data_IF_375305971954
#
_entry.id   IF_375305971954
#
_cell.length_a   1.000
_cell.length_b   1.000
_cell.length_c   1.000
_cell.angle_alpha   90.00
_cell.angle_beta   90.00
_cell.angle_gamma   90.00
#
_symmetry.space_group_name_H-M   'P 1'
#
loop_
_entity.id
_entity.type
_entity.pdbx_description
1 polymer ?
#
# COMPACT_ATOMS: atom_id res chain seq x y z
N UNK A 1 29.48 -19.56 -49.33
CA UNK A 1 28.48 -19.37 -48.76
C UNK A 1 27.65 -18.54 -49.26
N UNK A 2 26.61 -18.66 -49.61
CA UNK A 2 25.89 -17.35 -50.22
C UNK A 2 24.30 -16.96 -49.46
N UNK A 3 24.88 -16.17 -48.26
CA UNK A 3 23.91 -15.43 -47.25
C UNK A 3 23.32 -14.60 -48.64
N UNK A 4 21.95 -14.84 -48.74
CA UNK A 4 20.47 -13.83 -49.00
C UNK A 4 20.13 -12.88 -48.38
N UNK A 5 20.64 -11.52 -48.46
CA UNK A 5 19.53 -10.57 -47.68
C UNK A 5 18.29 -10.19 -48.59
N UNK A 6 17.17 -9.93 -47.85
CA UNK A 6 16.04 -9.52 -47.50
C UNK A 6 15.72 -8.38 -47.14
N UNK A 7 15.33 -7.15 -47.41
CA UNK A 7 14.60 -6.14 -46.91
C UNK A 7 13.26 -6.11 -46.21
N UNK A 8 13.55 -5.76 -44.70
CA UNK A 8 12.13 -6.00 -44.40
C UNK A 8 10.75 -4.71 -43.71
N UNK A 9 11.13 -3.73 -45.09
CA UNK A 9 10.55 -2.45 -45.06
C UNK A 9 8.97 -2.53 -45.29
N UNK A 10 8.55 -3.71 -46.27
CA UNK A 10 7.28 -4.05 -46.27
C UNK A 10 6.63 -4.52 -45.32
N UNK A 11 7.38 -5.03 -44.45
CA UNK A 11 6.42 -6.21 -43.18
C UNK A 11 7.31 -5.61 -41.96
N UNK A 12 7.75 -4.72 -41.76
CA UNK A 12 7.79 -4.07 -40.30
C UNK A 12 6.58 -3.25 -39.66
N UNK A 13 6.21 -3.08 -38.59
CA UNK A 13 5.34 -3.07 -37.88
C UNK A 13 5.57 -1.76 -37.62
N UNK A 14 7.02 -0.72 -37.54
CA UNK A 14 6.90 0.52 -36.56
C UNK A 14 5.77 1.60 -36.36
N UNK A 15 5.52 1.74 -34.78
CA UNK A 15 4.71 2.85 -34.75
C UNK A 15 3.17 1.98 -34.66
N UNK A 16 3.11 0.73 -34.70
CA UNK A 16 1.78 -0.09 -35.14
C UNK A 16 0.75 0.43 -33.69
N UNK A 17 1.10 0.27 -32.30
CA UNK A 17 0.74 0.61 -31.44
C UNK A 17 0.28 2.02 -31.06
N UNK A 18 1.13 2.96 -31.49
CA UNK A 18 0.39 4.48 -31.72
C UNK A 18 -1.01 4.35 -32.49
N UNK A 19 -0.81 3.78 -33.71
CA UNK A 19 -1.45 3.84 -34.57
C UNK A 19 -2.78 3.43 -34.33
N UNK A 20 -2.73 2.25 -33.43
CA UNK A 20 -3.78 1.34 -32.84
C UNK A 20 -4.30 2.22 -31.94
N UNK A 21 -4.04 2.90 -30.68
CA UNK A 21 -4.20 4.03 -30.01
C UNK A 21 -5.04 5.46 -30.49
N UNK A 22 -4.75 5.58 -31.05
CA UNK A 22 -4.90 6.85 -32.36
C UNK A 22 -6.51 6.58 -32.70
N UNK A 23 -6.94 5.56 -33.38
CA UNK A 23 -7.72 4.51 -34.20
C UNK A 23 -9.09 4.20 -32.73
N UNK A 24 -8.66 4.01 -31.59
CA UNK A 24 -9.33 3.77 -30.41
C UNK A 24 -9.01 4.19 -29.41
N UNK A 25 -10.04 5.41 -28.75
CA UNK A 25 -9.85 6.29 -27.72
C UNK A 25 -9.90 5.15 -26.67
N UNK A 26 -11.01 4.45 -25.95
CA UNK A 26 -11.07 3.74 -25.05
C UNK A 26 -9.94 2.66 -25.18
N UNK A 27 -8.98 2.46 -25.83
CA UNK A 27 -7.31 1.79 -25.64
C UNK A 27 -6.56 2.70 -24.90
N UNK A 28 -6.61 4.15 -24.77
CA UNK A 28 -6.11 4.94 -24.25
C UNK A 28 -6.39 5.35 -22.60
N UNK A 29 -7.62 4.90 -22.47
CA UNK A 29 -8.38 5.12 -20.93
C UNK A 29 -7.91 4.22 -20.23
N UNK A 30 -7.94 2.52 -21.27
CA UNK A 30 -7.27 1.10 -20.56
C UNK A 30 -5.92 1.77 -20.14
N UNK A 31 -4.82 2.14 -21.33
CA UNK A 31 -3.99 2.35 -20.67
C UNK A 31 -3.31 2.65 -19.57
N UNK A 32 -4.26 4.11 -19.34
CA UNK A 32 -3.88 4.53 -18.22
C UNK A 32 -4.63 4.07 -17.02
N UNK A 33 -5.10 2.51 -17.09
CA UNK A 33 -5.81 2.20 -15.30
C UNK A 33 -4.90 1.16 -15.42
N UNK A 34 -4.73 0.43 -16.36
CA UNK A 34 -3.54 -0.94 -16.58
C UNK A 34 -2.43 -1.34 -16.91
N UNK A 35 -2.23 -0.01 -17.46
CA UNK A 35 -0.16 0.19 -18.38
C UNK A 35 -0.55 -0.36 -19.83
N UNK A 36 0.30 1.28 -20.29
CA UNK A 36 0.82 0.80 -21.86
C UNK A 36 0.89 -0.46 -22.27
N UNK A 37 2.01 -1.26 -21.31
CA UNK A 37 3.02 -2.66 -21.84
C UNK A 37 1.75 -3.79 -21.85
N UNK A 38 1.19 -3.91 -20.80
CA UNK A 38 0.26 -4.65 -20.56
C UNK A 38 -0.83 -4.88 -22.10
N UNK A 39 -1.47 -3.60 -22.27
CA UNK A 39 -2.46 -3.31 -23.21
C UNK A 39 -1.32 -3.96 -24.79
N UNK A 40 -0.63 -3.43 -24.71
CA UNK A 40 0.29 -3.86 -26.17
C UNK A 40 0.41 -5.37 -26.05
N UNK A 41 1.20 -5.71 -24.95
CA UNK A 41 1.27 -7.20 -24.80
C UNK A 41 0.36 -8.12 -25.27
N UNK A 42 -0.70 -7.61 -24.56
CA UNK A 42 -1.96 -8.34 -24.47
C UNK A 42 -2.55 -8.86 -26.34
N UNK A 43 -1.94 -7.61 -27.03
CA UNK A 43 -2.60 -7.51 -28.20
C UNK A 43 -1.56 -7.96 -29.07
N UNK A 44 -0.49 -8.03 -28.71
CA UNK A 44 0.98 -9.16 -29.63
C UNK A 44 0.03 -10.64 -29.61
N UNK A 45 -0.20 -10.76 -27.66
CA UNK A 45 -0.36 -12.46 -27.56
C UNK A 45 -1.92 -12.95 -27.97
N UNK A 46 -2.81 -11.90 -29.10
CA UNK A 46 -4.42 -12.37 -29.55
C UNK A 46 -5.01 -11.74 -28.80
N UNK A 47 -4.99 -11.23 -27.58
CA UNK A 47 -6.18 -10.93 -26.46
C UNK A 47 -6.59 -9.51 -26.98
N UNK A 48 -8.00 -9.68 -26.90
CA UNK A 48 -8.86 -8.31 -26.55
C UNK A 48 -9.70 -8.04 -25.64
N UNK A 49 -9.44 -6.79 -24.97
CA UNK A 49 -10.13 -6.60 -24.02
C UNK A 49 -11.67 -5.91 -24.54
N UNK A 50 -12.67 -6.46 -23.85
CA UNK A 50 -14.25 -6.67 -24.08
C UNK A 50 -14.80 -5.25 -22.99
N UNK A 51 -14.30 -5.46 -21.89
CA UNK A 51 -14.79 -5.08 -20.83
C UNK A 51 -13.22 -4.92 -19.89
N UNK A 52 -14.13 -3.54 -18.72
CA UNK A 52 -13.05 -3.61 -18.33
C UNK A 52 -13.85 -2.52 -17.02
N UNK A 53 -14.19 -3.34 -15.49
CA UNK A 53 -14.71 -2.43 -14.25
C UNK A 53 -13.75 -1.84 -13.71
N UNK A 54 -14.09 -0.77 -13.25
CA UNK A 54 -13.21 0.26 -12.22
C UNK A 54 -14.13 0.06 -11.26
N UNK A 55 -13.27 -0.19 -9.87
CA UNK A 55 -13.52 -0.29 -8.80
C UNK A 55 -13.85 1.36 -8.59
N UNK A 56 -14.92 2.02 -7.46
CA UNK A 56 -15.88 3.14 -7.57
C UNK A 56 -14.80 3.84 -6.77
N UNK A 57 -14.57 3.63 -5.91
CA UNK A 57 -13.50 3.70 -4.41
C UNK A 57 -12.01 3.74 -4.67
N UNK A 58 -11.70 3.19 -5.69
CA UNK A 58 -10.03 3.29 -5.51
C UNK A 58 -9.70 3.77 -7.38
N UNK A 59 -10.42 3.99 -7.86
CA UNK A 59 -10.73 4.45 -9.71
C UNK A 59 -9.85 3.24 -9.98
N UNK A 60 -9.33 2.18 -9.92
CA UNK A 60 -8.47 1.17 -10.46
C UNK A 60 -9.49 0.34 -10.96
N UNK A 61 -8.98 -0.34 -11.85
CA UNK A 61 -9.53 -1.52 -12.93
C UNK A 61 -9.45 -2.87 -12.23
N UNK A 62 -10.40 -3.17 -11.60
CA UNK A 62 -10.58 -4.59 -10.70
C UNK A 62 -11.13 -5.46 -11.25
N UNK A 63 -11.46 -5.23 -12.24
CA UNK A 63 -12.28 -6.58 -13.34
C UNK A 63 -12.05 -6.23 -14.77
N UNK A 64 -11.63 -7.28 -15.63
CA UNK A 64 -11.04 -7.51 -16.97
C UNK A 64 -12.00 -8.30 -17.56
N UNK A 65 -12.58 -8.39 -19.04
CA UNK A 65 -12.65 -9.18 -19.68
C UNK A 65 -12.52 -9.59 -20.87
N UNK A 66 -11.78 -10.83 -21.39
CA UNK A 66 -11.02 -10.48 -22.59
C UNK A 66 -11.71 -11.70 -23.73
N UNK A 67 -11.08 -11.95 -24.79
CA UNK A 67 -11.30 -12.80 -26.22
C UNK A 67 -9.93 -12.85 -26.47
N UNK A 68 -9.31 -14.08 -26.46
CA UNK A 68 -8.01 -14.54 -26.71
C UNK A 68 -8.63 -15.32 -28.70
N UNK A 69 -7.90 -14.98 -29.19
CA UNK A 69 -8.45 -15.53 -30.77
C UNK A 69 -6.63 -16.74 -30.38
N UNK A 70 -7.26 -17.89 -31.30
CA UNK A 70 -6.37 -19.39 -31.19
C UNK A 70 -5.96 -19.48 -32.22
N UNK A 71 -5.06 -20.08 -32.63
CA UNK A 71 -4.82 -20.48 -34.04
C UNK A 71 -5.74 -21.66 -34.38
N UNK A 72 -6.66 -21.71 -35.53
CA UNK A 72 -7.71 -22.24 -36.13
C UNK A 72 -8.92 -21.50 -35.79
N UNK A 73 -9.25 -20.18 -35.62
CA UNK A 73 -10.13 -19.16 -34.78
C UNK A 73 -11.26 -19.51 -34.52
N UNK A 74 -10.75 -19.91 -33.32
CA UNK A 74 -11.43 -20.34 -32.32
C UNK A 74 -11.25 -19.27 -31.25
N UNK A 75 -12.49 -18.63 -30.69
CA UNK A 75 -12.44 -17.72 -29.78
C UNK A 75 -12.72 -18.21 -28.46
N UNK A 76 -10.89 -17.82 -27.60
CA UNK A 76 -11.36 -18.14 -26.03
C UNK A 76 -12.01 -17.04 -25.16
N UNK A 77 -13.19 -16.77 -24.51
CA UNK A 77 -13.11 -15.58 -23.31
C UNK A 77 -12.67 -15.99 -22.22
N UNK A 78 -12.17 -14.76 -21.49
CA UNK A 78 -11.78 -15.31 -19.79
C UNK A 78 -12.22 -13.74 -19.42
N UNK A 79 -11.94 -14.46 -18.16
CA UNK A 79 -12.47 -12.94 -16.83
C UNK A 79 -11.42 -12.93 -15.88
N UNK A 80 -11.36 -11.99 -15.32
CA UNK A 80 -10.40 -11.76 -14.13
C UNK A 80 -9.56 -10.55 -13.98
N UNK A 81 -8.97 -10.43 -12.77
CA UNK A 81 -7.75 -9.18 -12.25
C UNK A 81 -6.48 -8.59 -13.47
N UNK A 82 -6.70 -7.56 -13.81
CA UNK A 82 -5.23 -7.06 -15.02
C UNK A 82 -3.98 -8.04 -14.63
N UNK A 83 -3.70 -8.65 -12.94
CA UNK A 83 -2.79 -9.70 -12.93
C UNK A 83 -2.73 -11.47 -13.33
N UNK A 84 -4.29 -11.65 -13.41
CA UNK A 84 -4.47 -12.77 -13.82
C UNK A 84 -4.12 -12.27 -15.50
N UNK A 85 -4.85 -11.89 -16.53
CA UNK A 85 -4.57 -11.52 -17.62
C UNK A 85 -2.98 -11.29 -17.15
N UNK A 86 -2.42 -10.41 -16.83
CA UNK A 86 -0.65 -10.46 -17.22
C UNK A 86 -0.08 -11.84 -17.14
N UNK A 87 -0.49 -12.56 -16.30
CA UNK A 87 -0.11 -14.01 -16.03
C UNK A 87 -0.02 -14.97 -17.51
N UNK A 88 -1.24 -14.91 -17.58
CA UNK A 88 -1.81 -15.18 -18.97
C UNK A 88 -0.92 -14.93 -20.43
N UNK A 89 -0.96 -13.77 -20.31
CA UNK A 89 0.28 -12.80 -21.32
C UNK A 89 1.20 -13.14 -21.33
N UNK A 90 2.37 -13.47 -20.53
CA UNK A 90 3.57 -13.97 -20.39
C UNK A 90 3.52 -15.12 -20.82
N UNK A 91 2.62 -16.13 -20.25
CA UNK A 91 2.52 -17.01 -20.65
C UNK A 91 2.52 -17.75 -21.92
N UNK A 92 1.76 -16.94 -22.64
CA UNK A 92 1.12 -16.96 -24.72
C UNK A 92 2.49 -16.36 -25.09
N UNK A 93 2.96 -15.31 -24.67
CA UNK A 93 4.19 -14.65 -25.24
C UNK A 93 5.68 -15.44 -25.37
N UNK A 94 5.76 -16.23 -24.27
CA UNK A 94 6.78 -17.12 -23.94
C UNK A 94 7.25 -18.19 -24.44
N UNK A 95 5.93 -18.73 -24.85
CA UNK A 95 5.67 -19.71 -25.49
C UNK A 95 6.99 -20.02 -27.19
N UNK A 96 7.79 -21.03 -27.37
CA UNK A 96 8.22 -20.99 -29.07
C UNK A 96 7.88 -21.37 -29.75
N UNK A 97 8.34 -19.90 -30.54
CA UNK A 97 7.74 -19.73 -32.04
C UNK A 97 8.43 -21.05 -32.90
N UNK A 98 7.44 -21.31 -33.60
CA UNK A 98 8.03 -22.34 -34.92
C UNK A 98 8.73 -21.44 -35.59
N UNK A 99 10.09 -21.94 -36.43
CA UNK A 99 10.58 -21.68 -37.26
C UNK A 99 10.59 -22.03 -38.87
N UNK A 100 9.79 -21.11 -39.33
CA UNK A 100 9.47 -21.50 -41.30
C UNK A 100 10.69 -21.19 -41.84
N UNK A 101 10.75 -22.25 -42.93
CA UNK A 101 12.24 -22.34 -43.66
C UNK A 101 11.57 -21.21 -44.66
N UNK A 102 11.94 -20.43 -45.83
CA UNK A 102 12.11 -19.32 -46.60
C UNK A 102 12.73 -20.54 -47.61
N UNK A 103 11.05 -20.82 -48.29
CA UNK A 103 11.00 -21.65 -50.01
C UNK A 103 10.56 -20.94 -50.70
N UNK A 104 10.94 -20.78 -51.80
CA UNK A 104 10.38 -20.09 -53.22
C UNK A 104 10.58 -18.82 -53.08
N UNK A 105 9.50 -17.97 -53.72
CA UNK A 105 9.58 -16.65 -54.29
C UNK A 105 10.04 -16.28 -52.78
N UNK A 106 10.08 -15.08 -52.96
CA UNK A 106 10.50 -14.04 -51.36
C UNK A 106 9.25 -12.87 -51.69
N UNK A 107 8.08 -13.04 -50.58
CA UNK A 107 7.25 -12.13 -51.02
C UNK A 107 7.35 -11.59 -49.13
N UNK A 108 5.92 -10.62 -48.97
CA UNK A 108 5.80 -10.06 -47.60
C UNK A 108 6.01 -11.08 -46.83
N UNK A 109 4.77 -11.94 -47.51
CA UNK A 109 4.16 -13.09 -46.53
C UNK A 109 5.21 -14.10 -45.84
N UNK A 110 6.09 -14.11 -46.94
CA UNK A 110 7.21 -15.23 -46.97
C UNK A 110 8.45 -14.56 -45.62
N UNK A 111 8.53 -13.39 -45.96
CA UNK A 111 8.90 -12.71 -44.91
C UNK A 111 8.64 -12.68 -43.46
N UNK A 112 7.54 -12.49 -43.51
CA UNK A 112 6.61 -12.43 -42.06
C UNK A 112 6.82 -14.24 -41.42
N UNK A 113 6.15 -15.44 -42.62
CA UNK A 113 6.33 -16.17 -41.77
C UNK A 113 7.55 -16.67 -41.59
N UNK A 114 8.66 -16.16 -41.95
CA UNK A 114 10.20 -16.59 -41.32
C UNK A 114 10.63 -15.69 -40.11
N UNK A 115 10.37 -14.66 -40.01
CA UNK A 115 10.48 -13.53 -38.95
C UNK A 115 9.55 -13.64 -37.79
N UNK A 116 8.49 -14.44 -37.97
CA UNK A 116 7.26 -14.69 -36.81
C UNK A 116 6.70 -13.27 -36.96
N UNK A 117 5.04 -12.96 -36.88
CA UNK A 117 4.28 -11.77 -36.86
C UNK A 117 4.44 -11.38 -35.24
N UNK A 118 4.60 -11.97 -34.21
CA UNK A 118 5.19 -12.20 -33.01
C UNK A 118 6.23 -11.18 -32.64
N UNK A 119 7.01 -11.87 -33.14
CA UNK A 119 8.47 -11.00 -33.46
C UNK A 119 8.49 -9.56 -34.17
N UNK A 120 7.99 -9.42 -35.19
CA UNK A 120 7.39 -8.10 -36.21
C UNK A 120 6.90 -7.32 -34.97
N UNK A 121 5.47 -7.81 -34.33
CA UNK A 121 5.27 -6.88 -33.24
C UNK A 121 5.69 -6.43 -32.17
N UNK A 122 6.62 -7.16 -31.39
CA UNK A 122 6.71 -6.99 -30.15
C UNK A 122 8.70 -5.80 -30.68
N UNK A 123 8.89 -6.14 -31.54
CA UNK A 123 10.64 -5.29 -31.92
C UNK A 123 10.27 -4.16 -31.85
N UNK A 124 9.05 -3.24 -32.44
CA UNK A 124 9.19 -1.97 -31.86
C UNK A 124 8.70 -1.62 -30.42
N UNK A 125 8.00 -2.18 -29.97
CA UNK A 125 7.65 -1.52 -28.80
C UNK A 125 8.92 -1.81 -27.44
N UNK A 126 9.93 -2.48 -27.91
CA UNK A 126 11.23 -2.06 -27.45
C UNK A 126 12.40 -1.75 -28.10
N UNK A 127 12.14 -0.67 -29.23
CA UNK A 127 12.72 -0.02 -29.63
C UNK A 127 13.73 -0.96 -30.90
N UNK A 128 13.68 -1.95 -31.13
CA UNK A 128 13.99 -3.32 -31.91
C UNK A 128 14.10 -2.34 -33.47
N UNK A 129 15.00 -1.75 -34.37
CA UNK A 129 14.86 -1.40 -35.83
C UNK A 129 15.20 -2.29 -36.49
N UNK A 130 14.38 -3.42 -36.90
CA UNK A 130 14.39 -4.62 -37.91
C UNK A 130 15.06 -3.96 -39.22
N UNK A 131 15.80 -4.37 -39.87
CA UNK A 131 16.63 -3.92 -41.14
C UNK A 131 16.01 -4.69 -42.11
N UNK A 132 17.01 -5.93 -42.31
CA UNK A 132 16.47 -7.31 -42.85
C UNK A 132 16.94 -8.25 -42.16
N UNK A 133 16.44 -9.13 -43.10
CA UNK A 133 16.74 -11.34 -42.53
C UNK A 133 18.03 -11.33 -43.92
N UNK A 134 18.75 -12.13 -43.24
CA UNK A 134 19.75 -12.74 -43.98
C UNK A 134 19.62 -14.55 -43.86
N UNK A 135 19.17 -14.91 -44.94
CA UNK A 135 19.08 -16.35 -44.98
C UNK A 135 20.61 -17.09 -45.77
N UNK A 136 21.01 -17.64 -45.07
CA UNK A 136 22.16 -18.44 -45.29
C UNK A 136 22.33 -20.03 -44.77
N UNK A 137 23.48 -20.42 -45.17
CA UNK A 137 23.62 -22.11 -44.74
C UNK A 137 23.73 -22.16 -43.10
N UNK A 138 24.21 -21.04 -42.38
CA UNK A 138 24.11 -21.18 -41.25
C UNK A 138 22.88 -20.95 -40.39
N UNK A 139 21.76 -20.56 -41.18
CA UNK A 139 20.22 -19.98 -40.00
C UNK A 139 19.74 -18.93 -40.79
N UNK A 140 19.69 -18.23 -39.91
CA UNK A 140 18.68 -16.80 -39.98
C UNK A 140 18.97 -15.75 -39.27
N UNK A 141 19.77 -14.91 -39.95
CA UNK A 141 19.69 -13.45 -38.75
C UNK A 141 19.15 -12.54 -39.20
N UNK A 142 18.78 -11.71 -38.48
CA UNK A 142 18.07 -10.49 -38.19
C UNK A 142 19.52 -9.16 -38.37
N UNK A 143 19.29 -8.18 -39.22
CA UNK A 143 19.59 -7.51 -39.24
C UNK A 143 19.15 -6.06 -38.42
N UNK A 144 19.55 -5.82 -37.41
CA UNK A 144 19.42 -4.47 -36.50
C UNK A 144 19.99 -3.55 -36.63
N UNK A 145 19.32 -2.35 -36.64
CA UNK A 145 19.65 -0.78 -36.44
C UNK A 145 20.34 -0.58 -35.35
N UNK A 146 22.21 0.13 -35.37
CA UNK A 146 22.27 0.27 -34.45
C UNK A 146 22.95 2.17 -34.49
N UNK A 147 23.93 2.92 -33.67
CA UNK A 147 23.72 4.26 -34.16
C UNK A 147 25.27 4.34 -34.67
N UNK A 148 26.14 2.82 -35.14
CA UNK A 148 27.32 3.20 -35.63
C UNK A 148 26.78 2.25 -36.92
N UNK A 149 25.91 1.55 -37.60
CA UNK A 149 25.40 0.88 -38.50
C UNK A 149 24.51 -0.34 -38.25
N UNK A 150 24.81 -1.59 -38.70
CA UNK A 150 24.12 -2.73 -38.69
C UNK A 150 24.40 -3.88 -37.76
N UNK A 151 23.97 -4.48 -36.85
CA UNK A 151 24.09 -5.52 -35.72
C UNK A 151 23.95 -6.96 -36.95
N UNK A 152 24.13 -7.67 -37.10
CA UNK A 152 23.60 -9.23 -37.42
C UNK A 152 23.65 -10.16 -36.07
N UNK A 153 22.34 -10.46 -35.59
CA UNK A 153 21.75 -11.16 -34.88
C UNK A 153 21.42 -12.15 -35.19
N UNK A 154 21.68 -13.55 -34.55
CA UNK A 154 20.71 -14.84 -34.53
C UNK A 154 19.27 -14.61 -34.67
N UNK A 155 18.20 -15.01 -35.29
CA UNK A 155 16.86 -15.05 -34.99
C UNK A 155 16.73 -15.56 -33.55
N UNK A 156 16.83 -16.79 -33.74
CA UNK A 156 16.70 -17.39 -32.23
C UNK A 156 17.41 -16.43 -31.08
N UNK A 157 18.06 -16.01 -31.14
CA UNK A 157 18.61 -15.01 -29.71
C UNK A 157 17.64 -13.79 -29.82
N UNK A 158 17.19 -13.04 -31.11
CA UNK A 158 16.49 -12.09 -30.84
C UNK A 158 15.05 -12.57 -30.54
N UNK A 159 14.86 -13.20 -30.72
CA UNK A 159 13.61 -14.17 -30.02
C UNK A 159 13.51 -14.42 -28.45
N UNK A 160 14.65 -14.63 -28.06
CA UNK A 160 15.29 -15.45 -26.65
C UNK A 160 15.26 -14.18 -25.67
N UNK A 161 15.73 -12.90 -26.43
CA UNK A 161 16.10 -11.29 -25.92
C UNK A 161 14.43 -11.03 -25.76
N UNK A 162 13.76 -11.03 -26.73
CA UNK A 162 12.10 -10.41 -26.39
C UNK A 162 11.50 -10.68 -25.50
N UNK A 163 11.36 -12.44 -25.48
CA UNK A 163 10.55 -12.88 -24.48
C UNK A 163 11.56 -12.64 -23.02
N UNK A 164 12.57 -12.66 -23.01
CA UNK A 164 12.96 -12.04 -21.86
C UNK A 164 12.78 -10.47 -21.30
N UNK A 165 12.51 -9.43 -22.34
CA UNK A 165 12.31 -8.47 -22.30
C UNK A 165 10.38 -8.28 -21.28
N UNK A 166 9.53 -9.53 -22.28
CA UNK A 166 8.30 -9.41 -21.96
C UNK A 166 8.37 -9.77 -20.51
N UNK A 167 8.95 -10.33 -19.87
CA UNK A 167 8.91 -10.97 -18.46
C UNK A 167 8.98 -9.80 -17.84
N UNK A 168 10.30 -9.26 -17.61
CA UNK A 168 10.61 -8.66 -17.22
C UNK A 168 9.89 -7.46 -17.26
N UNK A 169 9.17 -6.42 -18.08
CA UNK A 169 8.30 -5.67 -18.46
C UNK A 169 6.66 -5.89 -17.93
N UNK A 170 6.34 -6.99 -18.00
CA UNK A 170 5.06 -7.25 -17.44
C UNK A 170 5.24 -7.49 -15.97
N UNK A 171 6.49 -8.20 -15.62
CA UNK A 171 6.85 -8.29 -13.74
C UNK A 171 6.96 -7.29 -13.41
N UNK A 172 7.45 -6.13 -13.74
CA UNK A 172 7.76 -4.58 -13.49
C UNK A 172 6.86 -3.67 -13.22
N UNK A 173 5.78 -3.68 -14.53
CA UNK A 173 4.26 -3.15 -14.40
C UNK A 173 3.83 -3.89 -13.24
N UNK A 174 3.86 -5.13 -12.39
CA UNK A 174 3.19 -5.00 -11.79
C UNK A 174 3.11 -3.72 -10.34
N UNK A 175 1.90 -2.90 -9.84
CA UNK A 175 2.09 -2.16 -8.87
C UNK A 175 2.33 -3.35 -7.99
N UNK A 176 3.74 -2.91 -7.07
CA UNK A 176 3.98 -3.75 -5.88
C UNK A 176 2.75 -3.08 -4.81
N UNK A 177 2.44 -3.61 -5.08
CA UNK A 177 0.58 -3.36 -3.84
C UNK A 177 2.02 -4.38 -2.62
N UNK A 178 2.02 -3.17 -2.16
CA UNK A 178 2.62 -3.81 -0.50
C UNK A 178 1.22 -3.74 -0.10
N UNK A 179 1.72 -5.11 0.18
CA UNK A 179 0.10 -6.38 0.56
C UNK A 179 -0.13 -6.22 2.22
N UNK A 180 -1.00 -5.43 2.34
CA UNK A 180 -0.66 -5.24 3.96
C UNK A 180 -1.59 -6.58 4.59
N UNK A 181 -0.88 -7.70 5.21
CA UNK A 181 -1.60 -8.89 5.65
C UNK A 181 -2.26 -8.63 6.78
N UNK A 182 -3.62 -8.27 6.71
CA UNK A 182 -4.42 -8.07 8.17
C UNK A 182 -4.47 -9.63 8.96
N UNK A 183 -4.73 -10.44 8.36
CA UNK A 183 -4.69 -11.85 9.26
C UNK A 183 -3.46 -11.47 10.11
N UNK A 184 -2.20 -11.55 9.72
CA UNK A 184 -1.07 -11.33 10.29
C UNK A 184 -0.96 -10.04 11.02
N UNK A 185 -1.47 -8.74 11.05
CA UNK A 185 -1.08 -7.70 11.90
C UNK A 185 -2.48 -8.07 13.39
N UNK A 186 -3.93 -8.85 13.04
CA UNK A 186 -4.38 -9.24 13.99
C UNK A 186 -3.81 -10.17 14.49
N UNK A 187 -3.35 -11.40 14.38
CA UNK A 187 -2.54 -12.06 15.06
C UNK A 187 -0.94 -11.09 16.14
N UNK A 188 -0.96 -10.43 15.33
CA UNK A 188 0.07 -9.69 16.20
C UNK A 188 -0.63 -8.77 17.78
N UNK A 189 -1.50 -8.05 17.21
CA UNK A 189 -2.70 -7.46 18.35
C UNK A 189 -3.02 -8.57 19.38
N UNK A 190 -3.31 -10.22 19.10
CA UNK A 190 -3.33 -11.29 19.86
C UNK A 190 -2.01 -11.44 20.61
N UNK A 191 -0.96 -11.71 20.07
CA UNK A 191 0.57 -12.02 20.97
C UNK A 191 0.58 -11.07 21.39
N UNK A 192 0.43 -9.17 21.14
CA UNK A 192 0.51 -8.25 22.08
C UNK A 192 0.04 -8.32 23.46
N UNK A 193 -1.57 -8.94 23.36
CA UNK A 193 -2.28 -9.22 24.83
C UNK A 193 -2.04 -10.18 25.58
N UNK A 194 -0.92 -11.12 25.05
CA UNK A 194 -0.49 -11.97 25.83
C UNK A 194 0.21 -11.74 26.62
N UNK A 195 1.01 -11.01 26.18
CA UNK A 195 2.81 -10.19 26.53
C UNK A 195 3.54 -10.84 25.88
N UNK A 196 3.29 -11.86 24.54
CA UNK A 196 4.68 -12.53 23.86
C UNK A 196 4.81 -11.14 23.34
N UNK A 197 6.20 -10.63 23.80
CA UNK A 197 6.84 -9.35 22.99
C UNK A 197 7.60 -9.23 21.96
N UNK A 198 8.19 -10.40 22.47
CA UNK A 198 8.97 -10.84 21.10
C UNK A 198 8.82 -10.88 19.81
N UNK A 199 7.45 -11.96 20.12
CA UNK A 199 6.46 -12.16 18.50
C UNK A 199 6.07 -10.93 17.76
N UNK A 200 5.53 -10.32 18.59
CA UNK A 200 5.65 -8.93 18.03
C UNK A 200 6.32 -8.23 17.58
N UNK A 201 7.57 -7.67 18.41
CA UNK A 201 8.69 -7.25 17.41
C UNK A 201 9.57 -8.22 16.36
N UNK A 202 9.06 -9.72 16.18
CA UNK A 202 9.77 -10.20 15.36
C UNK A 202 9.10 -9.96 14.47
N UNK A 203 7.33 -9.78 14.06
CA UNK A 203 7.06 -9.62 13.04
C UNK A 203 6.49 -8.45 12.78
N UNK A 204 6.77 -7.53 13.64
CA UNK A 204 6.55 -6.07 13.15
C UNK A 204 7.50 -5.44 12.69
N UNK A 205 8.57 -5.24 13.09
CA UNK A 205 10.02 -4.95 12.58
C UNK A 205 9.96 -4.80 11.22
N UNK A 206 9.80 -5.95 10.01
CA UNK A 206 10.05 -5.75 8.95
C UNK A 206 9.20 -5.07 8.40
N UNK A 207 7.84 -5.26 8.68
CA UNK A 207 6.50 -4.23 8.29
C UNK A 207 6.14 -2.83 8.62
N UNK A 208 7.50 -2.80 9.75
CA UNK A 208 6.82 -1.04 10.06
C UNK A 208 6.84 -0.31 8.75
N UNK A 209 8.02 0.10 8.25
CA UNK A 209 8.77 0.33 7.03
C UNK A 209 7.64 0.44 5.92
N UNK A 210 7.09 -1.09 5.33
CA UNK A 210 6.15 -0.81 4.37
C UNK A 210 4.67 -0.47 4.90
N UNK A 211 4.11 -0.85 6.45
CA UNK A 211 3.12 0.24 6.32
C UNK A 211 3.63 1.97 6.52
N UNK A 212 4.20 2.33 6.60
CA UNK A 212 4.97 3.54 6.50
C UNK A 212 4.49 3.82 5.16
N UNK A 213 5.11 2.90 3.93
CA UNK A 213 4.92 3.14 1.93
C UNK A 213 3.57 3.17 2.06
N UNK A 214 2.91 2.13 2.32
CA UNK A 214 1.26 1.33 1.82
C UNK A 214 0.55 2.78 2.79
N UNK A 215 0.66 3.30 4.11
CA UNK A 215 -0.04 4.67 3.88
C UNK A 215 -0.06 5.80 3.11
N UNK A 216 1.22 5.77 1.94
CA UNK A 216 0.99 6.77 1.18
C UNK A 216 0.60 6.82 -0.27
N UNK A 217 0.13 5.34 -0.81
CA UNK A 217 -0.48 4.57 -1.50
C UNK A 217 -1.88 5.31 -1.99
N UNK A 218 -2.40 4.91 -2.94
CA UNK A 218 -3.99 5.61 -3.24
C UNK A 218 -4.63 4.10 -2.48
N UNK A 219 -3.90 2.84 -2.51
CA UNK A 219 -5.06 2.32 -2.18
C UNK A 219 -4.37 2.42 -0.34
N UNK A 220 -3.74 2.28 0.60
CA UNK A 220 -3.75 3.32 2.17
C UNK A 220 -4.47 4.01 1.92
N UNK A 221 -4.96 5.04 1.16
CA UNK A 221 -5.35 6.03 1.34
C UNK A 221 -7.32 5.40 1.54
N UNK A 222 -7.80 4.93 0.67
CA UNK A 222 -8.89 4.04 0.37
C UNK A 222 -8.64 2.92 0.85
N UNK A 223 -8.01 2.72 2.17
CA UNK A 223 -8.70 1.36 3.21
C UNK A 223 -9.57 1.79 4.21
N UNK A 224 -10.81 0.65 4.17
CA UNK A 224 -11.67 1.51 5.16
C UNK A 224 -11.36 1.65 6.68
N UNK A 225 -12.49 2.04 7.25
CA UNK A 225 -11.85 2.01 8.16
C UNK A 225 -11.98 0.42 9.91
N UNK A 226 -12.47 -0.53 9.24
CA UNK A 226 -11.97 -1.51 10.11
C UNK A 226 -10.87 -2.19 9.50
N UNK A 227 -10.45 -2.08 8.20
CA UNK A 227 -8.93 -2.22 7.75
C UNK A 227 -7.74 -1.31 8.61
N UNK A 228 -7.90 0.04 8.77
CA UNK A 228 -7.37 0.89 9.40
C UNK A 228 -7.39 0.90 10.85
N UNK A 229 -8.34 0.08 11.67
CA UNK A 229 -9.00 -0.05 12.38
C UNK A 229 -7.49 -1.22 13.16
N UNK A 230 -7.77 -2.55 12.34
CA UNK A 230 -6.56 -4.38 12.59
C UNK A 230 -5.21 -3.51 12.39
N UNK A 231 -4.74 -2.69 11.56
CA UNK A 231 -3.27 -1.73 11.68
C UNK A 231 -2.89 -1.32 12.65
N UNK A 232 -4.07 0.02 12.87
CA UNK A 232 -3.65 0.46 14.32
C UNK A 232 -3.82 0.18 15.53
N UNK A 233 -4.23 -1.10 15.76
CA UNK A 233 -4.26 -1.69 16.97
C UNK A 233 -2.87 -2.49 16.91
N UNK A 234 -2.94 -3.03 15.70
CA UNK A 234 -1.12 -3.88 15.70
C UNK A 234 -0.46 -2.65 15.88
N UNK A 235 -0.45 -1.85 15.66
CA UNK A 235 0.67 -0.78 16.09
C UNK A 235 0.99 -0.41 17.55
N UNK A 236 -0.39 -0.62 18.32
CA UNK A 236 -0.57 -0.24 19.50
C UNK A 236 0.08 -1.29 20.63
N UNK A 237 -0.62 -2.56 19.80
CA UNK A 237 0.53 -3.91 20.60
C UNK A 237 2.07 -3.48 20.56
N UNK A 238 2.81 -3.11 19.15
CA UNK A 238 4.48 -2.99 19.32
C UNK A 238 4.60 -1.67 19.86
N UNK A 239 3.64 -0.22 20.28
CA UNK A 239 3.88 0.39 21.15
C UNK A 239 3.97 0.10 22.70
N UNK A 240 3.16 -1.15 22.74
CA UNK A 240 3.15 -0.82 24.30
C UNK A 240 4.22 -2.66 24.21
N UNK A 241 4.64 -3.71 23.47
CA UNK A 241 5.62 -4.21 23.67
C UNK A 241 7.25 -3.32 23.62
N UNK A 242 7.61 -2.38 22.92
CA UNK A 242 8.23 -1.11 22.66
C UNK A 242 8.34 -0.27 24.21
N UNK A 243 7.14 -0.40 24.95
CA UNK A 243 7.52 0.48 26.19
C UNK A 243 8.41 -0.80 27.17
N UNK A 244 7.55 -1.63 27.04
CA UNK A 244 8.26 -2.93 27.92
C UNK A 244 9.33 -2.75 28.08
N UNK A 245 10.22 -2.95 26.94
CA UNK A 245 11.48 -3.21 26.29
C UNK A 245 12.71 -1.62 26.68
N UNK A 246 11.82 -0.83 26.90
CA UNK A 246 12.37 0.23 27.25
C UNK A 246 12.90 1.61 26.03
N UNK A 247 12.17 0.80 24.85
CA UNK A 247 12.67 1.46 23.27
C UNK A 247 11.70 2.42 22.74
N UNK A 248 11.86 3.53 23.63
CA UNK A 248 10.74 4.93 23.76
C UNK A 248 11.03 5.69 22.28
N UNK A 249 11.93 5.81 21.98
CA UNK A 249 11.87 6.37 20.80
C UNK A 249 10.91 5.57 19.42
N UNK A 250 11.27 4.49 19.54
CA UNK A 250 10.75 3.57 18.39
C UNK A 250 9.15 3.61 18.55
N UNK A 251 9.07 3.53 20.22
CA UNK A 251 7.71 3.69 20.52
C UNK A 251 6.82 4.36 20.31
N UNK A 252 7.58 6.07 20.44
CA UNK A 252 6.72 6.94 19.70
C UNK A 252 6.98 6.66 18.34
N UNK A 253 7.60 6.40 17.38
CA UNK A 253 7.15 6.25 16.07
C UNK A 253 6.07 5.90 15.43
N UNK A 254 5.98 4.21 16.36
CA UNK A 254 4.98 3.51 16.03
C UNK A 254 3.20 4.07 16.35
N UNK A 255 3.30 4.63 17.52
CA UNK A 255 2.10 5.05 18.27
C UNK A 255 1.81 6.28 17.30
N UNK A 256 2.47 7.08 16.68
CA UNK A 256 2.26 8.48 15.99
C UNK A 256 1.93 7.40 14.49
N UNK A 257 2.67 6.85 13.62
CA UNK A 257 1.64 6.13 12.85
C UNK A 257 0.79 5.27 13.01
N UNK A 258 0.24 4.83 14.22
CA UNK A 258 -0.77 4.15 14.29
C UNK A 258 -1.96 5.35 14.28
N UNK A 259 -1.55 6.63 15.43
CA UNK A 259 -2.83 7.82 15.00
C UNK A 259 -3.26 8.18 13.66
N UNK A 260 -2.25 7.87 12.59
CA UNK A 260 -2.39 8.51 10.98
C UNK A 260 -3.59 7.28 10.53
N UNK A 261 -3.05 5.64 11.04
CA UNK A 261 -3.85 4.84 10.55
C UNK A 261 -6.04 5.32 11.64
N UNK A 262 -5.31 5.47 12.30
CA UNK A 262 -6.84 5.33 13.06
C UNK A 262 -7.81 6.50 13.05
N UNK A 263 -7.41 7.90 12.86
CA UNK A 263 -7.93 9.12 12.33
C UNK A 263 -8.38 9.25 13.84
N UNK A 264 -9.78 9.13 13.37
CA UNK A 264 -11.18 9.64 14.74
C UNK A 264 -12.03 8.04 14.47
N UNK A 265 -11.46 7.24 13.49
CA UNK A 265 -11.91 5.71 13.71
C UNK A 265 -11.99 5.31 15.09
N UNK A 266 -12.45 3.76 14.95
CA UNK A 266 -12.95 3.10 15.89
C UNK A 266 -11.48 2.55 16.80
N UNK A 267 -10.92 2.65 16.46
CA UNK A 267 -9.24 2.59 16.92
C UNK A 267 -8.47 3.37 18.12
N UNK A 268 -9.19 4.93 17.15
CA UNK A 268 -8.82 5.65 17.65
C UNK A 268 -8.33 6.38 19.34
N UNK A 269 -9.77 6.17 20.00
CA UNK A 269 -9.25 6.10 21.11
C UNK A 269 -8.33 5.15 22.27
N UNK A 270 -8.01 4.39 21.60
CA UNK A 270 -6.89 3.26 22.44
C UNK A 270 -6.08 3.91 22.10
N UNK A 271 -5.03 4.31 20.76
CA UNK A 271 -4.15 4.62 20.80
C UNK A 271 -3.75 6.13 20.80
N UNK A 272 -4.53 6.50 21.13
CA UNK A 272 -4.35 8.01 22.15
C UNK A 272 -4.46 8.00 23.46
N UNK A 273 -4.66 7.02 23.73
CA UNK A 273 -4.55 6.22 25.50
C UNK A 273 -3.00 6.38 25.33
N UNK A 274 -2.82 4.78 24.31
CA UNK A 274 -1.28 4.67 24.38
C UNK A 274 -0.51 5.59 24.53
N UNK A 275 -0.68 6.67 23.15
CA UNK A 275 0.34 7.90 23.03
C UNK A 275 0.34 8.39 24.31
N UNK A 276 -0.43 8.30 24.85
CA UNK A 276 -0.59 9.79 26.45
C UNK A 276 0.50 8.61 27.54
N UNK A 277 0.44 7.14 27.60
CA UNK A 277 0.77 6.90 28.34
C UNK A 277 2.04 6.62 27.65
N UNK A 278 2.71 6.52 26.76
CA UNK A 278 4.57 6.36 26.54
C UNK A 278 4.98 8.05 26.14
N UNK A 279 4.07 8.94 26.10
CA UNK A 279 4.75 10.27 26.54
C UNK A 279 4.94 10.08 28.11
N UNK A 280 4.07 10.08 28.56
CA UNK A 280 4.37 10.38 30.08
C UNK A 280 5.10 9.35 31.01
N UNK A 281 5.13 7.96 30.29
CA UNK A 281 6.42 7.05 30.86
C UNK A 281 8.03 7.54 30.67
N UNK A 282 7.80 8.53 29.31
CA UNK A 282 8.68 9.77 28.24
C UNK A 282 9.71 10.49 29.14
N UNK A 283 8.90 11.04 30.44
CA UNK A 283 8.80 12.14 31.08
C UNK A 283 8.40 13.67 30.57
N UNK A 284 7.73 13.15 29.62
CA UNK A 284 7.48 14.10 28.12
C UNK A 284 5.19 14.67 28.76
N UNK A 285 5.30 15.27 29.73
CA UNK A 285 4.44 15.07 30.77
C UNK A 285 3.59 15.91 30.23
N UNK A 286 3.78 17.52 29.44
CA UNK A 286 3.35 18.27 29.05
C UNK A 286 2.51 18.09 27.04
N UNK A 287 3.11 16.86 27.01
CA UNK A 287 2.55 16.76 25.36
C UNK A 287 1.59 15.58 25.63
N UNK A 288 1.60 15.05 26.63
CA UNK A 288 0.57 13.67 27.40
C UNK A 288 -0.67 14.46 27.64
N UNK A 289 -1.25 15.34 27.47
CA UNK A 289 -2.25 15.95 27.97
C UNK A 289 -2.88 16.06 26.59
N UNK A 290 -2.79 15.94 25.32
CA UNK A 290 -3.61 16.50 24.04
C UNK A 290 -3.94 15.09 24.38
N UNK A 291 -2.79 13.85 23.28
CA UNK A 291 -3.85 12.66 23.26
C UNK A 291 -4.73 11.74 24.48
N UNK A 292 -4.44 12.12 25.80
CA UNK A 292 -5.21 11.62 26.87
C UNK A 292 -6.61 12.26 26.63
N UNK A 293 -6.15 13.77 26.53
CA UNK A 293 -7.98 14.42 26.27
C UNK A 293 -8.31 13.93 25.05
N UNK A 294 -8.04 13.78 23.91
CA UNK A 294 -8.95 13.45 22.73
C UNK A 294 -9.06 11.97 23.34
N UNK A 295 -8.68 10.79 23.93
CA UNK A 295 -8.73 9.52 24.13
C UNK A 295 -9.93 10.03 24.58
N UNK A 296 -10.63 10.41 25.99
CA UNK A 296 -11.85 10.43 26.72
C UNK A 296 -13.16 11.33 25.85
N UNK A 297 -12.27 12.30 24.90
CA UNK A 297 -13.39 12.94 23.54
C UNK A 297 -14.24 12.09 22.97
N UNK A 298 -13.05 10.87 22.54
CA UNK A 298 -13.55 10.09 21.79
C UNK A 298 -14.29 8.91 22.11
N UNK A 299 -13.73 8.49 23.40
CA UNK A 299 -14.52 7.03 24.17
C UNK A 299 -14.43 7.56 25.54
N UNK A 300 -16.23 8.47 26.07
CA UNK A 300 -15.67 8.63 27.60
C UNK A 300 -15.69 8.07 28.59
N UNK A 301 -15.74 6.25 28.38
CA UNK A 301 -15.87 5.62 29.03
C UNK A 301 -14.54 5.53 29.39
N UNK A 302 -13.43 5.69 28.59
CA UNK A 302 -11.54 6.05 28.97
C UNK A 302 -11.66 6.77 30.29
N UNK A 303 -12.82 7.42 30.41
CA UNK A 303 -12.25 8.36 31.64
C UNK A 303 -11.84 7.78 32.93
N UNK A 304 -12.35 6.85 33.41
CA UNK A 304 -11.37 6.47 34.63
C UNK A 304 -9.83 5.77 34.67
N UNK A 305 -10.04 5.06 33.41
CA UNK A 305 -8.37 5.07 32.98
C UNK A 305 -7.40 6.32 33.19
N UNK A 306 -7.93 7.45 32.04
CA UNK A 306 -6.88 8.84 31.51
C UNK A 306 -7.10 9.32 33.05
N UNK A 307 -8.09 9.69 34.08
CA UNK A 307 -8.37 10.86 34.77
C UNK A 307 -6.78 10.67 35.67
N UNK A 308 -6.25 9.59 36.13
CA UNK A 308 -5.03 9.30 37.35
C UNK A 308 -4.17 9.81 36.44
N UNK A 309 -3.91 9.55 34.85
CA UNK A 309 -2.38 9.97 33.97
C UNK A 309 -2.83 11.24 34.09
N UNK A 310 -3.83 12.10 33.82
CA UNK A 310 -3.75 13.41 33.70
C UNK A 310 -3.78 14.56 34.98
N UNK A 311 -4.03 13.72 35.89
CA UNK A 311 -4.01 14.53 36.74
C UNK A 311 -2.15 14.58 37.31
N UNK A 312 -2.05 13.07 37.46
CA UNK A 312 -0.47 13.17 37.05
C UNK A 312 0.72 14.51 35.76
N UNK A 313 0.10 14.50 35.00
CA UNK A 313 0.56 15.09 34.04
C UNK A 313 0.56 16.80 34.26
N UNK A 314 -0.70 16.94 35.07
CA UNK A 314 -0.71 18.39 35.69
C UNK A 314 0.00 18.47 36.77
N UNK A 315 0.42 17.68 37.80
CA UNK A 315 1.40 17.85 38.37
C UNK A 315 2.74 17.62 38.21
N UNK A 316 3.36 17.00 37.50
CA UNK A 316 4.67 16.64 36.65
C UNK A 316 5.03 18.57 35.33
N UNK A 317 3.61 18.82 35.70
CA UNK A 317 3.85 20.49 34.72
C UNK A 317 3.67 21.29 36.02
N UNK A 318 3.70 21.33 36.85
CA UNK A 318 3.30 22.24 37.94
C UNK A 318 1.44 22.82 37.52
N UNK A 319 0.36 22.79 37.15
CA UNK A 319 -0.28 22.99 37.33
C UNK A 319 -1.22 22.27 37.92
N UNK A 320 -0.88 22.32 39.67
CA UNK A 320 -1.70 22.09 40.88
C UNK A 320 -2.82 21.93 41.00
N UNK A 321 -3.60 22.93 40.56
CA UNK A 321 -5.09 22.96 40.99
C UNK A 321 -5.57 22.49 39.88
N UNK A 322 -5.85 22.43 39.09
CA UNK A 322 -6.22 21.47 37.99
C UNK A 322 -5.85 19.95 38.31
N UNK A 323 -4.86 19.61 38.48
CA UNK A 323 -4.62 18.26 38.85
C UNK A 323 -5.47 17.89 40.33
N UNK A 324 -5.81 18.89 41.65
CA UNK A 324 -6.70 19.03 42.57
C UNK A 324 -7.80 18.26 42.46
N UNK A 325 -8.50 19.51 41.69
CA UNK A 325 -10.08 19.06 40.88
C UNK A 325 -10.12 17.58 40.39
N UNK A 326 -8.63 17.16 39.71
CA UNK A 326 -9.29 15.59 38.89
C UNK A 326 -9.06 15.07 40.30
N UNK A 327 -8.28 14.78 41.37
CA UNK A 327 -7.84 14.61 42.51
C UNK A 327 -9.11 14.00 43.10
N UNK A 328 -9.93 15.07 43.22
CA UNK A 328 -11.34 15.01 43.95
C UNK A 328 -12.44 14.67 43.39
N UNK A 329 -12.20 14.70 42.08
CA UNK A 329 -13.29 13.79 41.03
C UNK A 329 -12.69 11.80 40.76
N UNK A 330 -11.51 11.92 41.39
CA UNK A 330 -11.04 10.43 41.42
C UNK A 330 -11.74 10.07 42.62
N UNK A 331 -11.38 10.52 43.57
CA UNK A 331 -11.65 9.79 45.11
C UNK A 331 -13.47 10.10 45.26
N UNK A 332 -13.99 10.98 44.55
CA UNK A 332 -15.61 10.91 44.70
C UNK A 332 -15.75 9.49 43.80
N UNK A 333 -14.73 9.33 42.76
CA UNK A 333 -15.39 7.66 42.11
C UNK A 333 -14.58 6.77 42.83
N UNK A 334 -14.28 6.90 44.27
CA UNK A 334 -13.81 5.50 44.53
C UNK A 334 -12.10 5.20 44.90
N UNK A 335 -11.33 5.50 43.70
CA UNK A 335 -10.30 5.94 42.94
C UNK A 335 -9.18 5.85 44.30
N UNK A 336 -7.83 5.35 44.64
CA UNK A 336 -6.59 5.17 45.28
C UNK A 336 -5.86 7.02 44.95
N UNK A 337 -6.38 7.63 45.69
CA UNK A 337 -5.43 9.32 45.41
C UNK A 337 -4.30 9.32 46.17
N UNK A 338 -3.99 8.65 46.90
CA UNK A 338 -3.00 9.14 48.17
C UNK A 338 -1.55 9.94 47.64
N UNK A 339 -0.89 8.80 46.13
CA UNK A 339 0.22 9.21 45.83
C UNK A 339 -0.29 11.07 45.05
N UNK A 340 -1.20 10.33 44.26
CA UNK A 340 -1.40 11.94 43.83
C UNK A 340 -1.73 13.07 44.61
N UNK A 341 -2.47 12.95 45.77
CA UNK A 341 -2.69 13.97 46.87
C UNK A 341 -1.62 14.45 47.81
N UNK A 342 -0.66 13.58 47.79
CA UNK A 342 0.99 13.94 48.56
C UNK A 342 1.16 14.72 47.54
N UNK A 343 1.57 14.41 46.26
CA UNK A 343 2.13 15.54 45.69
C UNK A 343 1.26 16.94 45.50
N UNK A 344 -0.05 17.14 44.99
CA UNK A 344 -0.99 17.90 45.06
C UNK A 344 -0.35 19.19 46.22
N UNK A 345 -0.90 18.06 47.50
CA UNK A 345 -0.24 19.18 48.68
C UNK A 345 1.39 19.56 49.05
N UNK A 346 2.24 19.01 48.55
CA UNK A 346 3.90 19.33 48.28
C UNK A 346 3.78 20.10 47.00
N UNK A 347 2.79 20.41 46.07
CA UNK A 347 3.03 21.81 45.39
C UNK A 347 2.14 22.97 45.58
N UNK A 348 1.18 22.38 46.26
CA UNK A 348 0.18 23.84 47.12
C UNK A 348 -0.08 23.95 48.10
N UNK A 349 1.23 23.73 49.05
CA UNK A 349 1.38 23.98 50.21
C UNK A 349 0.23 24.45 51.30
N UNK A 350 0.30 25.73 51.72
CA UNK A 350 -1.01 25.82 52.74
C UNK A 350 -2.46 26.00 51.82
N UNK A 351 -2.21 26.47 50.58
CA UNK A 351 -3.49 26.60 49.68
C UNK A 351 -4.13 25.13 49.90
N UNK A 352 -3.87 23.88 49.99
CA UNK A 352 -4.07 22.57 49.44
C UNK A 352 -5.69 22.59 50.91
N UNK A 353 -5.13 22.64 52.04
CA UNK A 353 -6.42 22.56 53.00
C UNK A 353 -7.58 23.48 52.55
N UNK A 354 -7.58 24.75 52.46
CA UNK A 354 -9.07 25.46 52.07
C UNK A 354 -9.47 24.95 50.60
N UNK A 355 -8.67 24.94 49.96
CA UNK A 355 -9.24 24.05 48.57
C UNK A 355 -10.01 22.65 48.30
N UNK A 356 -9.57 21.72 49.42
CA UNK A 356 -10.35 20.47 49.57
C UNK A 356 -11.63 20.61 49.95
N UNK A 357 -11.82 21.74 51.54
CA UNK A 357 -12.56 21.75 51.99
C UNK A 357 -14.08 22.59 51.10
N UNK A 358 -13.34 23.80 50.33
CA UNK A 358 -13.84 24.25 49.33
C UNK A 358 -14.59 22.95 48.03
N UNK A 359 -14.03 22.46 47.91
CA UNK A 359 -14.62 21.15 46.93
C UNK A 359 -15.37 20.21 47.52
N UNK A 360 -15.18 20.03 49.27
CA UNK A 360 -16.06 18.59 49.17
C UNK A 360 -17.78 19.26 49.62
N UNK A 361 -18.11 18.04 49.13
CA UNK A 361 -19.72 18.02 48.94
C UNK A 361 -20.33 18.53 47.79
N UNK A 362 -18.95 18.92 46.88
CA UNK A 362 -19.66 19.56 45.25
C UNK A 362 -19.61 18.90 44.30
N UNK A 363 -20.59 17.96 43.58
CA UNK A 363 -20.26 16.99 42.60
C UNK A 363 -19.99 17.87 41.72
N UNK A 364 -18.71 17.46 40.92
CA UNK A 364 -18.15 17.97 39.38
C UNK A 364 -19.15 17.70 38.72
N UNK A 365 -19.16 19.05 38.06
CA UNK A 365 -20.10 19.65 36.77
C UNK A 365 -19.46 18.88 35.57
N UNK A 366 -19.86 17.80 35.12
CA UNK A 366 -19.41 17.81 34.02
C UNK A 366 -20.07 18.29 32.51
N UNK A 367 -19.22 19.25 32.56
CA UNK A 367 -19.66 20.16 31.08
C UNK A 367 -18.96 19.46 29.79
N UNK A 368 -20.07 18.84 29.04
CA UNK A 368 -19.85 18.45 27.77
C UNK A 368 -19.36 19.08 26.77
N UNK A 369 -18.26 18.93 26.00
CA UNK A 369 -17.42 19.46 24.85
C UNK A 369 -17.98 20.51 23.92
N UNK A 370 -19.49 19.97 24.12
CA UNK A 370 -20.72 20.64 23.23
C UNK A 370 -21.02 21.70 23.65
N UNK A 371 -20.38 22.79 24.97
CA UNK A 371 -21.11 23.80 25.51
C UNK A 371 -22.52 23.63 26.40
N UNK A 372 -22.99 21.91 26.29
CA UNK A 372 -24.89 22.04 26.82
C UNK A 372 -24.37 22.01 28.18
N UNK A 373 -24.41 22.51 28.98
CA UNK A 373 -24.50 22.29 30.54
C UNK A 373 -25.88 21.59 30.89
N UNK A 374 -25.79 20.07 31.13
CA UNK A 374 -27.03 19.46 31.20
C UNK A 374 -26.95 19.80 33.07
N UNK A 375 -27.56 20.62 33.45
CA UNK A 375 -28.64 20.66 34.80
C UNK A 375 -28.55 19.40 35.35
N UNK A 376 -28.18 18.27 36.07
CA UNK A 376 -28.67 17.18 36.66
C UNK A 376 -29.80 17.65 37.83
N UNK A 377 -31.40 18.72 37.18
CA UNK A 377 -32.29 18.24 37.61
C UNK A 377 -33.69 19.01 36.42
N UNK A 378 -34.26 17.56 36.72
CA UNK A 378 -35.66 17.79 35.67
C UNK A 378 -35.30 16.89 34.38
#
# INVERSE_FOLDING_TARGET
MSTRRHPLDGVRADGWFDRVLAGVPALGRLCAGIGEALVALSLVAGYRIISASVDRTTSAVSELQWVRDVPGGAEVQGSGTPDELRDEVIAVLTEDEETTALRGRVDDDALRAVVGMRTILLAPLFGIDMRAVLVGDAGTLLALGADDGEVEVPLPEVRKFLRARVVEVLRAARPRTVAVDLAQLDAVREAGAEGRDDDVLSVMAPQFGALVAFLRTPDGAAMGPEGRAVVARALVALGRSLMRVERMDECGDALRLAAQYAQDGPAAPEVYLCLGESLLASGRAAEAIGPLRRATALDPALRPKVLPLLARCYLDTGRAVAAAGLIESLRAAGHDVTALEAKASAALGEAWAPWRRACEGRRAVVVPIDGTVVSAEG
#
